data_IF_741353892208
#
_entry.id   IF_741353892208
#
_cell.length_a   1.000
_cell.length_b   1.000
_cell.length_c   1.000
_cell.angle_alpha   90.00
_cell.angle_beta   90.00
_cell.angle_gamma   90.00
#
_symmetry.space_group_name_H-M   'P 1'
#
loop_
_entity.id
_entity.type
_entity.pdbx_description
1 polymer ?
#
# COMPACT_ATOMS: atom_id res chain seq x y z
N UNK A 1 -13.83 -2.40 -18.29
CA UNK A 1 -15.22 -2.45 -19.06
C UNK A 1 -15.00 -1.71 -20.03
N UNK A 2 -16.20 -1.85 -20.98
CA UNK A 2 -16.05 -1.76 -22.08
C UNK A 2 -16.90 -0.31 -22.63
N UNK A 3 -16.89 0.68 -23.55
CA UNK A 3 -17.44 1.95 -23.54
C UNK A 3 -16.98 3.13 -22.65
N UNK A 4 -18.24 3.61 -22.51
CA UNK A 4 -18.13 4.97 -21.47
C UNK A 4 -18.81 4.28 -19.95
N UNK A 5 -17.96 4.97 -18.83
CA UNK A 5 -18.28 5.03 -17.76
C UNK A 5 -19.49 5.21 -17.75
N UNK A 6 -20.68 3.82 -16.57
CA UNK A 6 -21.68 4.23 -16.07
C UNK A 6 -21.80 4.16 -14.86
N UNK A 7 -21.02 4.28 -14.19
CA UNK A 7 -20.93 4.79 -12.60
C UNK A 7 -19.31 5.16 -12.50
N UNK A 8 -19.08 5.34 -10.91
CA UNK A 8 -17.59 5.28 -10.41
C UNK A 8 -16.93 4.91 -11.30
N UNK A 9 -15.33 5.73 -11.73
CA UNK A 9 -14.64 4.95 -12.57
C UNK A 9 -13.42 5.62 -12.44
N UNK A 10 -12.40 4.32 -11.69
CA UNK A 10 -11.22 4.41 -11.30
C UNK A 10 -9.88 4.91 -12.01
N UNK A 11 -9.99 4.00 -13.15
CA UNK A 11 -9.65 4.17 -14.52
C UNK A 11 -9.75 4.37 -15.32
N UNK A 12 -9.21 5.14 -16.45
CA UNK A 12 -9.85 5.07 -18.12
C UNK A 12 -8.99 4.75 -19.08
N UNK A 13 -9.12 3.85 -19.98
CA UNK A 13 -8.37 3.58 -21.43
C UNK A 13 -8.53 5.08 -22.43
N UNK A 14 -8.16 5.26 -23.36
CA UNK A 14 -8.80 6.21 -24.11
C UNK A 14 -7.89 5.63 -25.30
N UNK A 15 -8.71 5.60 -26.88
CA UNK A 15 -8.33 5.41 -27.85
C UNK A 15 -7.21 6.51 -27.89
N UNK A 16 -5.87 6.55 -28.49
CA UNK A 16 -4.63 7.34 -28.64
C UNK A 16 -5.01 8.66 -29.58
N UNK A 17 -5.65 8.79 -30.29
CA UNK A 17 -6.02 9.20 -31.69
C UNK A 17 -7.37 10.10 -31.50
N UNK A 18 -9.01 9.65 -31.03
CA UNK A 18 -10.11 10.51 -30.52
C UNK A 18 -10.21 10.61 -29.44
N UNK A 19 -9.37 10.08 -28.43
CA UNK A 19 -9.40 10.79 -27.10
C UNK A 19 -10.48 10.02 -26.43
N UNK A 20 -11.34 9.18 -27.09
CA UNK A 20 -12.38 8.59 -26.43
C UNK A 20 -11.95 7.49 -25.80
N UNK A 21 -12.85 7.53 -24.41
CA UNK A 21 -12.69 6.40 -23.61
C UNK A 21 -13.51 4.98 -23.98
N UNK A 22 -12.71 3.94 -24.44
CA UNK A 22 -12.70 2.82 -25.08
C UNK A 22 -13.05 1.76 -24.09
N UNK A 23 -12.26 1.89 -23.10
CA UNK A 23 -12.80 0.98 -21.75
C UNK A 23 -12.90 1.91 -20.33
N UNK A 24 -12.78 1.69 -19.25
CA UNK A 24 -12.42 1.90 -18.03
C UNK A 24 -12.80 0.64 -16.94
N UNK A 25 -12.04 1.00 -15.84
CA UNK A 25 -11.89 0.43 -14.41
C UNK A 25 -12.84 1.10 -13.49
N UNK A 26 -13.63 0.14 -12.52
CA UNK A 26 -14.86 0.53 -11.83
C UNK A 26 -13.71 0.97 -10.66
N UNK A 27 -13.81 2.06 -9.65
CA UNK A 27 -13.26 2.61 -8.96
C UNK A 27 -13.55 1.85 -7.49
N UNK A 28 -14.57 1.19 -7.50
CA UNK A 28 -14.63 0.25 -6.10
C UNK A 28 -13.56 -0.67 -6.63
N UNK A 29 -13.52 -1.40 -7.56
CA UNK A 29 -12.21 -2.63 -8.30
C UNK A 29 -11.00 -2.15 -8.42
N UNK A 30 -10.77 -0.94 -8.21
CA UNK A 30 -9.72 -0.73 -8.30
C UNK A 30 -8.83 0.09 -6.93
N UNK A 31 -9.77 0.46 -5.93
CA UNK A 31 -9.76 0.39 -4.46
C UNK A 31 -9.30 -0.98 -4.17
N UNK A 32 -10.39 -2.19 -4.58
CA UNK A 32 -10.00 -3.85 -4.39
C UNK A 32 -9.10 -4.12 -4.49
N UNK A 33 -7.91 -3.98 -5.55
CA UNK A 33 -6.80 -4.14 -6.22
C UNK A 33 -5.60 -3.59 -5.25
N UNK A 34 -5.80 -2.07 -5.05
CA UNK A 34 -5.41 -1.86 -4.10
C UNK A 34 -4.65 -2.47 -2.49
N UNK A 35 -5.96 -2.79 -2.26
CA UNK A 35 -6.07 -3.06 -0.64
C UNK A 35 -5.32 -4.57 -1.13
N UNK A 36 -5.63 -5.02 -1.58
CA UNK A 36 -5.55 -6.92 -1.70
C UNK A 36 -4.11 -6.68 -2.36
N UNK A 37 -3.66 -5.61 -3.06
CA UNK A 37 -1.63 -5.54 -3.08
C UNK A 37 -1.08 -5.64 -1.92
N UNK A 38 -1.78 -4.46 -0.97
CA UNK A 38 -1.37 -3.45 0.34
C UNK A 38 -1.33 -4.90 1.37
N UNK A 39 -2.23 -5.64 1.46
CA UNK A 39 -2.57 -6.98 1.98
C UNK A 39 -1.79 -8.18 1.85
N UNK A 40 -1.36 -8.48 0.65
CA UNK A 40 -0.22 -9.05 0.20
C UNK A 40 0.71 -8.68 0.77
N UNK A 41 1.54 -7.71 0.39
CA UNK A 41 2.36 -7.12 0.87
C UNK A 41 2.93 -7.74 2.42
N UNK A 42 1.70 -6.77 3.40
CA UNK A 42 1.75 -7.25 4.90
C UNK A 42 1.66 -8.80 4.94
N UNK A 43 1.32 -9.59 3.75
CA UNK A 43 1.51 -11.12 4.20
C UNK A 43 3.11 -11.32 4.59
N UNK A 44 3.88 -10.60 3.10
CA UNK A 44 5.25 -10.73 3.64
C UNK A 44 5.68 -10.56 4.94
N UNK A 45 6.71 -11.30 5.73
CA UNK A 45 7.29 -11.41 7.06
C UNK A 45 8.30 -9.92 6.76
N UNK A 46 8.96 -10.17 5.11
CA UNK A 46 10.07 -8.54 5.19
C UNK A 46 9.57 -7.42 5.25
N UNK A 47 8.44 -7.44 4.79
CA UNK A 47 7.51 -6.22 4.57
C UNK A 47 6.88 -5.54 5.74
N UNK A 48 6.13 -6.71 6.46
CA UNK A 48 5.23 -6.49 7.61
C UNK A 48 6.25 -6.01 8.70
N UNK A 49 7.59 -6.67 9.15
CA UNK A 49 8.44 -6.42 9.97
C UNK A 49 9.16 -5.10 9.85
N UNK A 50 9.64 -4.33 8.76
CA UNK A 50 9.93 -3.08 8.45
C UNK A 50 9.32 -2.38 8.81
N UNK A 51 7.68 -2.31 8.40
CA UNK A 51 7.01 -1.31 8.15
C UNK A 51 6.67 -1.17 10.48
N UNK A 52 6.59 -2.24 11.08
CA UNK A 52 6.47 -2.45 12.34
C UNK A 52 7.82 -1.88 13.24
N UNK A 53 9.16 -2.27 12.05
CA UNK A 53 9.84 -1.30 12.52
C UNK A 53 10.21 0.33 13.23
N UNK A 54 9.59 0.61 11.57
CA UNK A 54 9.00 2.38 11.78
C UNK A 54 8.28 2.92 12.82
N UNK A 55 7.45 2.28 13.74
CA UNK A 55 6.87 2.66 15.01
C UNK A 55 7.41 2.11 16.09
N UNK A 56 8.80 1.35 16.06
CA UNK A 56 9.09 1.07 17.34
C UNK A 56 8.64 -0.75 17.45
N UNK A 57 8.24 -1.14 16.85
CA UNK A 57 7.25 -2.87 17.29
C UNK A 57 8.35 -3.31 16.40
N UNK A 58 8.14 -4.97 16.94
CA UNK A 58 9.05 -6.50 15.95
C UNK A 58 8.34 -6.62 15.28
N UNK A 59 6.70 -6.37 15.05
CA UNK A 59 5.78 -6.83 14.33
C UNK A 59 4.40 -6.29 14.43
N UNK A 60 3.76 -6.29 13.36
CA UNK A 60 2.20 -5.46 13.07
C UNK A 60 0.95 -6.58 13.28
N UNK A 61 0.52 -6.00 14.26
CA UNK A 61 -0.76 -7.16 15.00
C UNK A 61 -1.67 -7.41 13.60
N UNK A 62 -2.38 -8.55 13.66
CA UNK A 62 -3.11 -8.25 12.59
C UNK A 62 -4.59 -7.19 12.27
N UNK A 63 -5.00 -6.34 13.61
CA UNK A 63 -5.88 -5.82 13.69
C UNK A 63 -5.24 -4.02 13.16
N UNK A 64 -3.74 -3.88 13.45
CA UNK A 64 -3.24 -2.94 13.15
C UNK A 64 -3.00 -3.13 11.28
N UNK A 65 -2.80 -4.46 10.72
CA UNK A 65 -2.80 -4.81 8.94
C UNK A 65 -3.84 -4.60 8.58
N UNK A 66 -5.37 -5.13 9.17
CA UNK A 66 -6.47 -4.61 8.63
C UNK A 66 -6.67 -3.46 8.71
N UNK A 67 -6.74 -2.42 9.40
CA UNK A 67 -7.02 -0.94 9.43
C UNK A 67 -5.89 -0.36 8.33
N UNK A 68 -4.61 -0.52 8.41
CA UNK A 68 -3.93 -0.23 6.93
C UNK A 68 -4.47 -0.74 5.27
N UNK A 69 -5.04 -2.00 5.63
CA UNK A 69 -5.38 -2.22 3.92
C UNK A 69 -6.84 -1.67 4.17
N UNK A 70 -7.51 -1.16 4.82
CA UNK A 70 -9.01 -0.19 4.73
C UNK A 70 -8.48 1.04 4.56
N UNK A 71 -7.16 1.71 5.58
CA UNK A 71 -7.04 2.97 4.38
C UNK A 71 -5.92 3.46 2.89
N UNK A 72 -5.59 1.96 2.80
CA UNK A 72 -5.59 2.08 1.26
C UNK A 72 -5.97 1.53 0.71
N UNK A 73 -7.13 0.68 0.84
CA UNK A 73 -8.42 0.88 -0.14
C UNK A 73 -9.60 2.08 -0.40
N UNK A 74 -9.27 2.92 0.71
CA UNK A 74 -9.80 4.20 0.43
C UNK A 74 -8.98 5.46 -0.05
N UNK A 75 -7.69 5.03 -0.42
CA UNK A 75 -6.87 5.84 -0.91
C UNK A 75 -7.21 7.04 -1.94
N UNK A 76 -7.83 6.12 -3.02
CA UNK A 76 -8.50 6.76 -4.46
C UNK A 76 -10.13 7.73 -3.96
N UNK A 77 -10.57 7.43 -2.83
CA UNK A 77 -11.81 7.91 -2.36
C UNK A 77 -12.49 9.42 -2.84
N UNK A 78 -11.29 10.06 -3.05
CA UNK A 78 -11.82 11.12 -3.66
C UNK A 78 -12.09 11.34 -4.94
N UNK A 79 -11.98 9.98 -5.85
CA UNK A 79 -12.43 9.76 -7.26
C UNK A 79 -13.94 10.00 -7.23
N UNK A 80 -14.70 9.78 -5.78
CA UNK A 80 -16.33 9.82 -5.92
C UNK A 80 -16.61 11.39 -6.52
N UNK A 81 -15.95 11.99 -6.32
CA UNK A 81 -16.34 13.62 -6.66
C UNK A 81 -16.82 13.63 -8.05
N UNK A 82 -17.90 14.18 -8.28
CA UNK A 82 -18.68 14.52 -9.92
C UNK A 82 -17.17 15.40 -10.46
N UNK A 83 -16.48 16.34 -10.03
CA UNK A 83 -15.48 16.72 -10.98
C UNK A 83 -14.54 16.28 -11.72
N UNK A 84 -14.20 15.28 -10.77
CA UNK A 84 -13.32 13.97 -11.42
C UNK A 84 -13.64 12.94 -12.22
N UNK A 85 -15.32 12.68 -11.50
CA UNK A 85 -15.54 11.86 -12.97
C UNK A 85 -16.28 12.65 -14.01
N UNK A 86 -16.54 13.70 -13.88
CA UNK A 86 -16.84 14.88 -15.52
C UNK A 86 -15.26 14.12 -16.67
N UNK A 87 -14.35 14.40 -16.07
CA UNK A 87 -13.16 13.69 -16.95
C UNK A 87 -13.22 12.41 -17.73
N UNK A 88 -14.20 11.68 -17.34
CA UNK A 88 -14.83 10.63 -18.42
C UNK A 88 -16.28 10.57 -18.38
N UNK A 89 -16.53 11.62 -18.01
CA UNK A 89 -18.68 11.77 -18.25
C UNK A 89 -18.92 12.98 -18.68
N UNK A 90 -18.74 13.61 -19.80
CA UNK A 90 -19.03 15.06 -20.32
C UNK A 90 -20.71 15.02 -19.56
N UNK A 91 -21.53 14.36 -19.67
CA UNK A 91 -22.96 14.40 -19.70
C UNK A 91 -23.18 14.81 -17.96
N UNK A 92 -22.18 15.07 -17.09
CA UNK A 92 -22.22 15.30 -15.82
C UNK A 92 -22.42 17.25 -15.91
N UNK A 93 -21.80 17.70 -16.86
CA UNK A 93 -21.78 19.16 -17.40
C UNK A 93 -21.21 19.91 -15.84
N UNK A 94 -20.40 19.40 -15.39
CA UNK A 94 -19.59 20.47 -14.25
C UNK A 94 -17.62 20.42 -14.74
N UNK A 95 -17.37 20.98 -14.04
CA UNK A 95 -15.96 21.59 -14.16
C UNK A 95 -15.07 20.24 -13.62
N UNK A 96 -13.93 19.66 -14.23
CA UNK A 96 -13.00 18.89 -14.14
C UNK A 96 -12.39 19.01 -12.73
N UNK A 97 -11.79 18.63 -12.03
CA UNK A 97 -11.32 18.19 -10.50
C UNK A 97 -10.59 17.07 -10.35
N UNK A 98 -9.45 17.45 -9.74
CA UNK A 98 -8.51 16.17 -9.01
C UNK A 98 -9.28 15.37 -8.17
N UNK A 99 -8.79 14.78 -7.59
CA UNK A 99 -8.90 13.53 -6.19
C UNK A 99 -8.64 14.05 -5.10
N UNK A 100 -7.38 13.80 -4.99
CA UNK A 100 -6.59 14.35 -3.53
C UNK A 100 -7.44 15.78 -2.83
N UNK A 101 -7.22 16.83 -3.03
CA UNK A 101 -8.06 17.83 -2.44
C UNK A 101 -9.34 17.73 -2.24
N UNK A 102 -10.11 16.96 -2.61
CA UNK A 102 -11.36 16.22 -2.61
C UNK A 102 -11.70 15.48 -1.35
N UNK A 103 -10.59 14.43 -1.51
CA UNK A 103 -10.43 13.50 -0.62
C UNK A 103 -10.21 13.75 1.01
N UNK A 104 -8.90 15.12 1.19
CA UNK A 104 -8.80 15.52 1.91
C UNK A 104 -9.89 16.36 2.58
N UNK A 105 -10.58 17.06 1.43
CA UNK A 105 -11.74 17.96 1.90
C UNK A 105 -13.14 17.20 2.86
N UNK A 106 -12.48 15.78 2.71
CA UNK A 106 -14.07 15.28 3.37
C UNK A 106 -13.75 15.47 4.62
N UNK A 107 -12.40 14.82 4.89
CA UNK A 107 -11.57 14.66 6.52
C UNK A 107 -11.65 15.79 7.16
N UNK A 108 -11.22 17.01 6.38
CA UNK A 108 -11.33 18.26 7.54
C UNK A 108 -12.71 19.17 6.96
N UNK A 109 -13.27 18.98 5.99
CA UNK A 109 -14.19 20.11 5.52
C UNK A 109 -15.89 19.89 5.10
N UNK A 110 -15.67 18.17 5.39
CA UNK A 110 -16.98 17.14 5.04
C UNK A 110 -18.32 17.59 5.60
N UNK A 111 -19.06 17.93 5.05
CA UNK A 111 -20.66 17.51 5.82
C UNK A 111 -20.54 16.30 7.05
N UNK A 112 -21.28 16.26 7.99
CA UNK A 112 -21.86 15.25 9.00
C UNK A 112 -22.03 14.21 8.05
N UNK A 113 -23.11 14.22 7.08
CA UNK A 113 -23.38 12.98 6.15
C UNK A 113 -21.95 11.89 4.97
N UNK A 114 -21.46 13.15 5.36
CA UNK A 114 -19.70 12.74 4.03
C UNK A 114 -19.05 11.52 5.32
N UNK A 115 -19.29 12.34 6.83
CA UNK A 115 -18.18 12.01 7.24
C UNK A 115 -18.95 10.15 7.90
N UNK A 116 -20.07 11.06 8.36
CA UNK A 116 -21.17 9.56 8.43
C UNK A 116 -21.00 8.00 7.61
N UNK A 117 -21.05 8.78 6.18
CA UNK A 117 -20.77 7.64 5.26
C UNK A 117 -19.87 7.04 4.91
N UNK A 118 -18.47 7.82 5.62
CA UNK A 118 -17.09 6.83 5.78
C UNK A 118 -17.05 6.33 6.64
N UNK A 119 -17.79 6.27 7.76
CA UNK A 119 -17.37 5.71 9.01
C UNK A 119 -16.60 6.47 10.04
N UNK A 120 -17.05 7.87 9.94
CA UNK A 120 -15.70 8.75 10.54
C UNK A 120 -15.66 8.24 11.94
N UNK A 121 -16.89 7.91 12.76
CA UNK A 121 -16.74 7.46 14.35
C UNK A 121 -15.92 6.59 14.89
N UNK A 122 -16.23 5.46 13.65
CA UNK A 122 -15.68 3.93 13.93
C UNK A 122 -14.03 4.82 13.72
N UNK A 123 -13.46 5.49 12.69
CA UNK A 123 -12.14 5.36 12.49
C UNK A 123 -11.74 6.45 13.08
N UNK A 124 -12.39 6.98 14.04
CA UNK A 124 -11.79 7.75 15.56
C UNK A 124 -11.29 6.70 16.11
N UNK A 125 -11.95 5.67 16.38
CA UNK A 125 -11.67 4.79 17.69
C UNK A 125 -9.81 4.41 17.41
N UNK A 126 -9.39 4.16 16.08
CA UNK A 126 -8.16 3.86 15.83
C UNK A 126 -7.36 4.26 16.60
N UNK A 127 -7.32 5.29 17.11
CA UNK A 127 -6.41 6.18 17.81
C UNK A 127 -5.82 7.82 17.10
N UNK A 128 -5.06 8.51 18.02
CA UNK A 128 -4.78 9.57 17.31
C UNK A 128 -4.39 9.97 15.93
N UNK A 129 -3.26 8.81 15.27
CA UNK A 129 -2.44 8.73 14.19
C UNK A 129 -3.86 7.98 13.37
N UNK A 130 -4.89 8.43 13.42
CA UNK A 130 -5.76 7.74 12.03
C UNK A 130 -5.77 8.84 11.19
N UNK A 131 -6.09 9.89 11.67
CA UNK A 131 -6.52 10.96 10.35
C UNK A 131 -5.17 11.02 9.56
N UNK A 132 -4.04 11.21 10.20
CA UNK A 132 -2.68 11.18 9.62
C UNK A 132 -2.12 10.19 8.76
N UNK A 133 -2.57 8.82 9.05
CA UNK A 133 -2.15 7.90 7.94
C UNK A 133 -3.86 7.21 7.32
N UNK A 134 -4.76 7.94 8.00
CA UNK A 134 -5.53 8.38 5.98
C UNK A 134 -5.19 9.19 5.46
N UNK A 135 -4.76 10.49 5.59
CA UNK A 135 -4.43 11.52 4.75
C UNK A 135 -2.86 10.94 4.01
N UNK A 136 -2.12 10.52 4.90
CA UNK A 136 -1.09 9.62 3.78
C UNK A 136 -1.32 9.04 2.96
N UNK A 137 -2.68 7.81 3.21
CA UNK A 137 -2.91 7.05 1.78
C UNK A 137 -3.65 7.87 0.62
N UNK A 138 -4.03 9.07 0.94
CA UNK A 138 -4.74 9.86 -0.15
C UNK A 138 -3.62 10.75 -0.80
N UNK A 139 -2.45 10.86 0.09
CA UNK A 139 -1.29 11.77 -0.57
C UNK A 139 -0.38 11.19 -1.54
N UNK A 140 -0.68 9.81 -1.89
CA UNK A 140 -0.07 9.16 -2.25
C UNK A 140 0.49 9.17 -3.68
N UNK A 141 -0.13 10.32 -4.58
CA UNK A 141 1.09 11.15 -5.56
C UNK A 141 2.12 12.39 -4.96
N UNK A 142 2.16 12.30 -3.75
CA UNK A 142 3.61 12.42 -3.40
C UNK A 142 3.68 13.99 -2.71
N UNK A 143 2.70 14.92 -2.19
CA UNK A 143 3.13 15.99 -1.37
C UNK A 143 1.17 15.94 -0.75
N UNK A 144 0.89 15.55 0.48
CA UNK A 144 0.01 16.25 0.94
C UNK A 144 -0.65 17.81 0.60
N UNK A 145 -1.34 18.06 0.67
CA UNK A 145 -2.33 19.14 0.67
C UNK A 145 -2.25 19.93 2.21
N UNK A 146 -1.90 21.30 1.89
CA UNK A 146 -1.92 21.94 2.87
C UNK A 146 -3.33 22.05 3.79
N UNK A 147 -3.76 21.66 4.94
CA UNK A 147 -5.15 21.56 5.68
C UNK A 147 -5.67 22.69 5.61
N UNK A 148 -4.90 23.78 6.12
CA UNK A 148 -5.72 25.46 6.06
C UNK A 148 -5.93 25.41 4.48
N UNK A 149 -5.63 25.44 3.34
CA UNK A 149 -5.68 25.86 2.12
C UNK A 149 -6.23 24.92 0.96
N UNK A 150 -7.09 23.94 1.98
CA UNK A 150 -8.07 22.98 1.21
C UNK A 150 -9.24 23.90 0.28
N UNK A 151 -9.19 24.44 -0.57
CA UNK A 151 -10.67 24.36 -1.08
C UNK A 151 -11.29 23.49 -2.11
N UNK A 152 -12.36 22.78 -0.83
CA UNK A 152 -12.95 22.19 -0.77
C UNK A 152 -14.45 21.80 -1.62
N UNK A 153 -14.85 21.46 -2.31
CA UNK A 153 -16.34 22.04 -2.70
C UNK A 153 -17.68 21.13 -3.03
N UNK A 154 -17.99 21.17 -1.70
CA UNK A 154 -19.33 20.76 -1.34
C UNK A 154 -20.54 20.57 -2.34
N UNK A 155 -20.01 20.77 -3.22
CA UNK A 155 -21.42 21.08 -4.59
C UNK A 155 -20.91 19.57 -5.67
N UNK A 156 -19.61 19.50 -5.54
CA UNK A 156 -19.58 17.96 -5.99
C UNK A 156 -19.32 16.42 -5.51
N UNK A 157 -20.14 16.84 -3.68
CA UNK A 157 -20.28 15.69 -3.09
C UNK A 157 -22.09 15.24 -3.00
N UNK A 158 -23.13 16.54 -3.75
CA UNK A 158 -23.99 16.00 -4.30
C UNK A 158 -24.40 14.73 -5.34
N UNK A 159 -25.52 14.44 -5.17
CA UNK A 159 -25.91 13.38 -6.17
C UNK A 159 -26.11 14.42 -7.73
N UNK A 160 -26.25 13.95 -8.57
CA UNK A 160 -26.22 14.53 -9.89
C UNK A 160 -25.71 13.52 -11.27
N UNK A 161 -26.69 13.62 -12.21
CA UNK A 161 -25.79 12.51 -13.48
C UNK A 161 -25.82 11.54 -13.30
N UNK A 162 -26.96 11.06 -12.57
CA UNK A 162 -27.02 9.49 -11.84
C UNK A 162 -25.73 8.83 -11.13
N UNK A 163 -24.87 9.88 -10.65
CA UNK A 163 -24.48 9.46 -9.66
C UNK A 163 -24.25 9.99 -8.10
N UNK A 164 -24.72 9.19 -7.27
CA UNK A 164 -24.63 9.72 -5.92
C UNK A 164 -23.11 9.29 -4.86
N UNK A 165 -22.18 10.71 -4.68
CA UNK A 165 -21.02 10.50 -4.39
C UNK A 165 -21.16 9.75 -2.68
N UNK A 166 -21.97 10.15 -1.76
CA UNK A 166 -22.33 9.77 -0.65
C UNK A 166 -22.52 8.16 -0.49
N UNK A 167 -23.53 7.88 -1.58
CA UNK A 167 -23.90 6.32 -1.68
C UNK A 167 -22.37 5.86 -1.75
N UNK A 168 -21.73 6.33 -3.07
CA UNK A 168 -20.56 5.77 -3.46
C UNK A 168 -19.22 5.35 -1.98
N UNK A 169 -19.25 6.41 -1.56
CA UNK A 169 -18.32 6.65 -0.35
C UNK A 169 -18.79 5.73 0.60
N UNK A 170 -20.25 5.33 0.92
CA UNK A 170 -20.73 4.46 1.89
C UNK A 170 -20.82 3.06 1.65
N UNK A 171 -20.59 2.71 0.44
CA UNK A 171 -20.52 1.62 -0.48
C UNK A 171 -19.26 1.19 -0.60
N UNK A 172 -18.59 1.82 -1.07
CA UNK A 172 -16.68 1.79 -0.44
C UNK A 172 -16.52 1.50 0.64
N UNK A 173 -16.64 2.34 1.89
CA UNK A 173 -16.59 1.87 3.00
C UNK A 173 -17.32 1.12 3.61
N UNK A 174 -18.23 0.42 3.21
CA UNK A 174 -19.23 -0.96 3.54
C UNK A 174 -18.29 -2.40 2.89
N UNK A 175 -17.96 -2.20 1.84
CA UNK A 175 -16.88 -3.28 1.17
C UNK A 175 -15.73 -3.66 1.88
N UNK A 176 -14.74 -2.62 2.68
CA UNK A 176 -13.27 -2.44 3.18
C UNK A 176 -13.92 -3.68 4.47
N UNK A 177 -14.65 -3.36 5.48
CA UNK A 177 -15.27 -4.63 6.35
C UNK A 177 -15.80 -6.00 5.52
N UNK A 178 -15.77 -6.14 4.40
CA UNK A 178 -15.56 -7.84 4.00
C UNK A 178 -13.85 -7.82 3.29
N UNK A 179 -13.50 -7.23 3.10
CA UNK A 179 -12.28 -7.26 2.50
C UNK A 179 -10.69 -7.22 3.58
N UNK A 180 -11.16 -6.40 4.42
CA UNK A 180 -10.78 -6.41 5.97
C UNK A 180 -10.96 -6.43 7.87
N UNK A 181 -12.08 -7.50 7.58
CA UNK A 181 -13.13 -7.59 8.61
C UNK A 181 -12.61 -7.08 10.20
N UNK A 182 -10.97 -7.62 10.01
CA UNK A 182 -10.40 -7.50 11.39
C UNK A 182 -10.19 -6.09 11.59
N UNK A 183 -10.26 -5.27 10.85
CA UNK A 183 -10.31 -3.64 11.05
C UNK A 183 -11.10 -3.03 11.86
N UNK A 184 -12.30 -4.00 11.98
CA UNK A 184 -13.73 -3.55 12.98
C UNK A 184 -13.58 -4.26 14.23
N UNK A 185 -12.51 -5.30 14.18
CA UNK A 185 -13.07 -5.92 15.97
C UNK A 185 -12.73 -4.93 17.00
N UNK A 186 -14.11 -5.67 17.63
CA UNK A 186 -14.16 -4.51 19.14
C UNK A 186 -12.86 -4.63 19.79
N UNK A 187 -12.08 -3.68 19.81
CA UNK A 187 -10.80 -3.51 20.93
C UNK A 187 -9.89 -4.10 19.91
N UNK A 188 -8.83 -3.54 20.25
CA UNK A 188 -7.40 -3.42 19.25
C UNK A 188 -6.39 -2.25 20.18
N UNK A 189 -4.85 -2.48 18.86
CA UNK A 189 -3.77 -1.52 19.63
C UNK A 189 -4.66 -0.54 18.93
N UNK A 190 -3.97 0.76 19.05
CA UNK A 190 -4.36 2.04 18.51
C UNK A 190 -3.13 2.10 17.02
N UNK A 191 -3.36 2.60 16.46
CA UNK A 191 -2.68 2.62 14.92
C UNK A 191 -1.41 3.48 15.50
N UNK A 192 -0.02 3.06 15.03
CA UNK A 192 0.93 3.48 15.65
C UNK A 192 1.17 5.35 15.14
N UNK A 193 1.46 5.62 16.21
CA UNK A 193 1.67 7.65 16.22
C UNK A 193 3.20 7.95 16.14
N UNK A 194 3.61 7.13 14.90
CA UNK A 194 5.37 7.32 14.70
C UNK A 194 5.30 7.87 13.32
N UNK A 195 5.66 9.44 13.05
CA UNK A 195 5.93 9.91 11.87
C UNK A 195 6.62 8.92 10.65
N UNK A 196 7.93 8.47 11.77
CA UNK A 196 8.23 7.55 10.25
C UNK A 196 7.69 6.24 9.33
N UNK A 197 6.45 5.84 10.94
CA UNK A 197 5.82 5.05 10.34
C UNK A 197 4.49 5.54 9.07
N UNK A 198 3.85 6.78 9.35
CA UNK A 198 3.29 7.16 8.57
C UNK A 198 4.01 7.48 7.25
N UNK A 199 5.43 7.49 7.04
CA UNK A 199 5.74 7.97 5.37
C UNK A 199 6.09 6.76 5.06
N UNK A 200 6.35 5.96 6.11
CA UNK A 200 6.74 4.15 5.40
C UNK A 200 5.37 3.71 4.88
N UNK A 201 4.19 4.00 5.53
CA UNK A 201 2.81 3.84 4.82
C UNK A 201 2.78 4.35 3.57
N UNK A 202 2.78 5.42 3.73
CA UNK A 202 2.36 6.78 2.27
C UNK A 202 3.18 5.86 1.13
N UNK A 203 4.66 5.00 1.47
CA UNK A 203 5.47 4.64 0.21
C UNK A 203 4.78 3.62 -0.02
N UNK A 204 4.50 2.43 1.03
CA UNK A 204 3.38 1.16 1.02
C UNK A 204 2.28 1.41 0.25
N UNK A 205 1.23 2.61 0.40
CA UNK A 205 0.42 2.36 -0.42
C UNK A 205 0.49 2.84 -1.83
N UNK A 206 1.95 4.15 -2.26
CA UNK A 206 1.86 4.28 -3.30
C UNK A 206 2.69 3.06 -4.42
N UNK A 207 3.49 1.95 -3.80
CA UNK A 207 3.80 0.94 -4.48
C UNK A 207 2.33 -0.26 -4.69
N UNK A 208 1.36 0.13 -3.52
CA UNK A 208 0.39 -0.86 -4.08
C UNK A 208 -0.81 -0.39 -5.48
N UNK A 209 -0.72 1.06 -4.90
CA UNK A 209 -1.58 1.80 -6.65
C UNK A 209 -0.79 1.70 -7.69
N UNK A 210 0.44 1.34 -7.73
CA UNK A 210 1.09 1.27 -8.91
C UNK A 210 1.38 -0.55 -9.59
N UNK A 211 1.44 -1.32 -8.51
CA UNK A 211 0.76 -2.32 -8.75
C UNK A 211 -0.51 -2.47 -9.16
N UNK A 212 -1.25 -2.24 -8.38
CA UNK A 212 -3.12 -2.59 -8.57
C UNK A 212 -3.12 -1.75 -9.94
N UNK A 213 -2.26 -0.51 -10.72
CA UNK A 213 -2.61 -0.26 -11.82
C UNK A 213 -2.23 -1.18 -12.56
N UNK A 214 -1.76 -1.92 -12.19
CA UNK A 214 -0.82 -2.84 -13.56
C UNK A 214 -1.62 -3.88 -14.43
N UNK A 215 -2.01 -3.31 -15.62
CA UNK A 215 -2.74 -4.23 -16.37
C UNK A 215 -2.48 -5.74 -16.53
N UNK A 216 -0.94 -6.11 -16.88
CA UNK A 216 -0.74 -7.18 -17.32
C UNK A 216 -1.06 -8.46 -15.58
N UNK A 217 -1.26 -8.04 -14.40
CA UNK A 217 -1.64 -8.64 -13.20
C UNK A 217 -3.26 -7.87 -12.54
N UNK A 218 -3.88 -6.97 -13.05
CA UNK A 218 -4.83 -6.83 -12.83
C UNK A 218 -5.65 -5.67 -13.93
N UNK A 219 -6.18 -6.66 -14.91
CA UNK A 219 -6.64 -6.39 -15.68
C UNK A 219 -8.53 -5.74 -15.52
N UNK A 220 -8.53 -5.02 -16.55
CA UNK A 220 -10.01 -4.25 -15.93
C UNK A 220 -11.11 -4.81 -16.20
N UNK A 221 -12.16 -5.18 -14.95
CA UNK A 221 -13.87 -6.09 -14.66
C UNK A 221 -14.21 -5.85 -15.97
N UNK A 222 -14.62 -7.01 -16.59
CA UNK A 222 -15.49 -7.13 -17.71
C UNK A 222 -17.04 -7.12 -17.58
N UNK A 223 -17.20 -6.67 -15.70
CA UNK A 223 -18.68 -6.30 -15.49
C UNK A 223 -18.53 -6.10 -14.09
N UNK A 224 -20.29 -5.32 -13.71
CA UNK A 224 -20.17 -5.19 -12.61
C UNK A 224 -20.61 -6.44 -11.74
N UNK A 225 -19.83 -6.55 -10.19
CA UNK A 225 -20.58 -7.51 -9.66
C UNK A 225 -21.22 -6.85 -8.02
N UNK A 226 -22.44 -7.33 -7.79
CA UNK A 226 -22.73 -6.99 -6.32
C UNK A 226 -22.07 -7.73 -5.21
N UNK A 227 -21.57 -8.84 -5.34
CA UNK A 227 -20.73 -9.62 -4.51
C UNK A 227 -19.61 -8.71 -4.41
N UNK A 228 -19.35 -8.51 -2.82
CA UNK A 228 -18.61 -7.31 -2.33
C UNK A 228 -17.54 -8.05 -2.55
N UNK A 229 -17.13 -9.43 -1.92
CA UNK A 229 -15.87 -10.10 -1.95
C UNK A 229 -15.11 -10.68 -2.99
N UNK A 230 -15.82 -10.78 -4.41
CA UNK A 230 -15.13 -11.54 -5.35
C UNK A 230 -14.31 -10.66 -6.21
N UNK A 231 -14.21 -9.41 -6.23
CA UNK A 231 -13.07 -8.42 -6.81
C UNK A 231 -11.95 -8.92 -6.03
N UNK A 232 -12.18 -8.81 -4.18
CA UNK A 232 -10.75 -8.34 -3.73
C UNK A 232 -9.93 -10.16 -3.65
N UNK A 233 -10.91 -11.38 -3.40
CA UNK A 233 -10.26 -12.56 -3.52
C UNK A 233 -9.32 -12.63 -4.91
N UNK A 234 -9.65 -12.04 -6.06
CA UNK A 234 -9.51 -12.45 -7.37
C UNK A 234 -7.71 -11.61 -7.18
N UNK A 235 -8.13 -10.39 -6.99
CA UNK A 235 -6.66 -8.86 -6.94
C UNK A 235 -5.72 -9.74 -5.95
N UNK A 236 -6.38 -10.17 -4.51
CA UNK A 236 -5.62 -10.88 -4.00
C UNK A 236 -4.66 -12.47 -4.01
N UNK A 237 -5.52 -12.74 -4.93
CA UNK A 237 -4.41 -13.94 -5.41
C UNK A 237 -3.42 -13.55 -6.91
N UNK A 238 -3.83 -12.40 -7.49
CA UNK A 238 -3.13 -11.52 -8.49
C UNK A 238 -1.81 -11.25 -7.87
N UNK A 239 -2.20 -10.22 -6.62
CA UNK A 239 -1.17 -9.37 -5.94
C UNK A 239 -0.09 -10.37 -5.52
N UNK A 240 -0.52 -11.86 -4.94
CA UNK A 240 0.55 -12.60 -4.54
C UNK A 240 1.28 -13.49 -5.59
N UNK A 241 0.77 -13.09 -6.94
CA UNK A 241 1.47 -13.72 -8.28
C UNK A 241 2.61 -12.79 -8.55
N UNK A 242 1.93 -11.43 -9.02
CA UNK A 242 2.30 -10.15 -9.23
C UNK A 242 3.78 -9.70 -8.39
N UNK A 243 3.81 -10.06 -7.12
CA UNK A 243 4.55 -9.54 -6.00
C UNK A 243 6.04 -10.96 -5.85
N UNK A 244 5.57 -11.67 -6.69
CA UNK A 244 6.51 -12.83 -6.53
C UNK A 244 7.23 -12.81 -8.10
N UNK A 245 6.49 -13.29 -9.06
CA UNK A 245 6.94 -12.57 -10.70
C UNK A 245 8.10 -11.46 -10.42
N UNK A 246 7.45 -10.03 -9.87
CA UNK A 246 8.42 -9.40 -9.80
C UNK A 246 9.75 -9.13 -9.07
N UNK A 247 9.18 -10.25 -7.81
CA UNK A 247 10.67 -10.61 -6.76
C UNK A 247 10.97 -9.42 -5.69
N UNK A 248 9.59 -9.01 -5.25
CA UNK A 248 9.20 -8.81 -4.30
C UNK A 248 9.37 -9.38 -3.27
N UNK A 249 8.48 -10.30 -3.55
CA UNK A 249 8.65 -11.93 -2.74
C UNK A 249 9.30 -12.45 -2.19
N UNK A 250 10.62 -12.37 -1.71
CA UNK A 250 12.16 -12.64 -1.58
C UNK A 250 12.26 -13.77 -0.38
N UNK A 251 10.98 -14.31 0.53
CA UNK A 251 11.24 -14.95 1.35
C UNK A 251 11.68 -16.33 1.51
N UNK A 252 11.27 -16.89 -0.06
CA UNK A 252 12.01 -18.17 -0.46
C UNK A 252 13.57 -17.83 -0.72
N UNK A 253 13.68 -17.55 -1.69
CA UNK A 253 15.15 -16.64 -1.64
C UNK A 253 15.87 -16.71 -0.62
N UNK A 254 15.62 -15.76 0.51
CA UNK A 254 16.31 -15.82 1.66
C UNK A 254 16.34 -17.09 2.44
N UNK A 255 15.48 -18.12 2.41
CA UNK A 255 15.51 -19.33 3.36
C UNK A 255 16.88 -19.73 2.23
N UNK A 256 16.75 -20.24 0.89
CA UNK A 256 17.69 -21.09 0.43
C UNK A 256 19.00 -20.70 0.27
N UNK A 257 19.01 -19.16 0.61
CA UNK A 257 20.54 -18.41 0.66
C UNK A 257 20.77 -19.18 2.40
N UNK A 258 20.07 -19.54 3.53
CA UNK A 258 20.80 -19.72 4.57
C UNK A 258 21.26 -21.22 4.80
N UNK A 259 22.02 -21.51 4.87
CA UNK A 259 22.71 -22.78 4.88
C UNK A 259 23.22 -22.93 3.54
N UNK A 260 24.05 -22.16 2.52
CA UNK A 260 25.10 -22.35 1.80
C UNK A 260 26.38 -22.10 2.03
N UNK A 261 27.23 -22.45 1.22
CA UNK A 261 28.46 -21.70 1.24
C UNK A 261 27.92 -20.30 0.12
N UNK A 262 27.69 -19.13 0.64
CA UNK A 262 27.37 -18.21 -0.40
C UNK A 262 28.27 -17.86 -1.07
N UNK A 263 29.09 -17.54 -0.60
CA UNK A 263 30.23 -17.13 -1.78
C UNK A 263 30.54 -17.98 -3.11
N UNK A 264 30.76 -19.46 -2.74
CA UNK A 264 30.90 -19.90 -3.59
C UNK A 264 29.20 -20.08 -4.23
N UNK A 265 27.89 -19.43 -3.95
CA UNK A 265 26.92 -19.54 -4.53
C UNK A 265 27.56 -18.53 -5.37
N UNK A 266 28.17 -17.28 -5.31
CA UNK A 266 27.97 -16.01 -6.22
C UNK A 266 29.43 -15.96 -6.97
N UNK A 267 30.51 -16.72 -6.80
CA UNK A 267 31.84 -16.48 -7.38
C UNK A 267 32.29 -18.12 -6.79
N UNK A 268 33.19 -18.11 -8.75
CA UNK A 268 33.93 -19.35 -8.35
C UNK A 268 35.28 -18.86 -7.78
N UNK A 269 35.56 -17.88 -7.00
CA UNK A 269 36.77 -17.70 -6.52
C UNK A 269 36.99 -18.29 -5.32
N UNK A 270 38.27 -18.10 -4.74
CA UNK A 270 38.76 -18.59 -2.99
C UNK A 270 38.32 -17.02 -2.44
N UNK A 271 37.75 -17.00 -1.48
CA UNK A 271 37.15 -15.77 -0.89
C UNK A 271 38.57 -15.55 -0.05
N UNK A 272 38.81 -14.00 -0.10
CA UNK A 272 40.23 -13.46 0.58
C UNK A 272 40.06 -13.51 2.28
N UNK A 273 41.11 -12.68 2.67
CA UNK A 273 40.92 -12.57 4.62
C UNK A 273 39.51 -11.93 4.97
N UNK A 274 39.57 -10.90 4.16
CA UNK A 274 38.57 -9.64 4.05
C UNK A 274 37.06 -10.47 4.31
N UNK A 275 37.39 -11.21 2.75
CA UNK A 275 35.65 -11.71 3.03
C UNK A 275 35.21 -12.61 4.11
N UNK A 276 36.44 -13.43 4.33
CA UNK A 276 35.91 -14.44 4.99
C UNK A 276 35.34 -13.94 6.56
N UNK A 277 35.86 -13.03 6.90
CA UNK A 277 35.61 -12.10 8.28
C UNK A 277 34.94 -11.54 8.57
N UNK A 278 34.29 -10.78 7.18
CA UNK A 278 32.92 -10.19 6.92
C UNK A 278 32.13 -11.18 6.64
N UNK A 279 31.79 -12.34 6.26
CA UNK A 279 31.06 -13.32 6.23
C UNK A 279 30.95 -14.17 7.53
N UNK A 280 31.85 -13.73 8.44
CA UNK A 280 31.75 -14.13 9.81
C UNK A 280 31.35 -13.75 11.32
N UNK A 281 31.06 -12.30 10.88
CA UNK A 281 30.84 -11.31 11.54
C UNK A 281 29.42 -11.39 11.63
N UNK A 282 28.55 -11.18 13.22
CA UNK A 282 27.21 -11.17 13.74
C UNK A 282 26.51 -10.05 12.89
N UNK A 283 25.43 -9.99 12.30
CA UNK A 283 24.51 -8.71 11.62
C UNK A 283 23.85 -8.32 13.07
N UNK A 284 23.83 -7.44 13.32
CA UNK A 284 23.24 -6.77 14.12
C UNK A 284 21.49 -7.05 13.89
N UNK A 285 20.63 -7.28 14.98
CA UNK A 285 19.18 -7.21 14.53
C UNK A 285 18.44 -6.12 13.92
N UNK A 286 19.21 -4.86 14.55
CA UNK A 286 18.63 -4.09 14.09
C UNK A 286 18.91 -3.26 12.84
N UNK A 287 19.64 -4.28 12.28
CA UNK A 287 20.73 -3.50 10.70
C UNK A 287 21.50 -2.95 11.33
N UNK A 288 22.65 -2.60 10.61
CA UNK A 288 24.20 -2.22 10.43
C UNK A 288 24.51 -1.55 9.45
N UNK A 289 25.26 -0.33 9.42
CA UNK A 289 26.11 0.62 8.78
C UNK A 289 27.31 -0.48 8.41
N UNK A 290 28.08 -1.25 7.13
CA UNK A 290 28.96 -1.78 7.41
C UNK A 290 29.73 -0.75 6.21
N UNK A 291 30.98 -0.50 6.26
CA UNK A 291 31.84 0.44 6.06
C UNK A 291 32.89 -0.88 5.78
N UNK A 292 33.47 -0.90 4.23
CA UNK A 292 34.36 -1.92 3.89
C UNK A 292 35.71 -0.97 3.28
N UNK A 293 37.19 -0.85 3.88
CA UNK A 293 37.67 -0.20 3.19
C UNK A 293 39.25 -1.29 2.37
N UNK A 294 39.13 -1.03 1.04
CA UNK A 294 40.22 -1.94 0.43
C UNK A 294 40.51 -1.39 -0.99
N UNK A 295 41.60 -2.00 -1.38
CA UNK A 295 42.57 -1.95 -2.67
C UNK A 295 41.44 -1.95 -3.75
N UNK A 296 41.43 -1.60 -4.84
CA UNK A 296 40.42 -1.41 -6.34
C UNK A 296 41.21 -2.71 -6.65
N UNK A 297 39.95 -3.58 -7.30
CA UNK A 297 40.32 -4.83 -7.60
C UNK A 297 40.78 -5.89 -6.40
N UNK A 298 40.57 -5.96 -4.77
CA UNK A 298 40.44 -6.70 -3.61
C UNK A 298 39.74 -7.58 -3.86
N UNK A 299 38.30 -7.34 -4.83
CA UNK A 299 36.95 -8.24 -4.37
C UNK A 299 35.75 -7.98 -3.57
N UNK A 300 35.82 -6.71 -3.48
CA UNK A 300 34.27 -6.01 -2.18
C UNK A 300 33.75 -6.40 -2.28
N UNK A 301 33.20 -6.44 -4.25
CA UNK A 301 31.99 -6.84 -4.60
C UNK A 301 31.04 -8.28 -4.14
N UNK A 302 32.17 -9.18 -4.09
CA UNK A 302 31.84 -10.52 -3.39
C UNK A 302 31.80 -10.38 -1.94
N UNK A 303 32.85 -9.59 -1.72
CA UNK A 303 32.49 -9.78 0.21
C UNK A 303 31.27 -9.04 0.47
N UNK A 304 30.86 -8.00 -0.21
CA UNK A 304 29.16 -7.60 0.01
C UNK A 304 28.39 -8.77 -0.48
N UNK A 305 28.32 -9.67 -1.15
CA UNK A 305 27.49 -10.78 -1.72
C UNK A 305 27.38 -11.82 -0.21
N UNK A 306 28.73 -11.97 0.28
CA UNK A 306 29.12 -12.68 1.03
C UNK A 306 28.28 -12.17 3.00
N UNK A 307 28.40 -10.83 2.79
CA UNK A 307 28.10 -10.53 4.49
C UNK A 307 26.48 -10.33 4.48
N UNK A 308 25.74 -10.83 3.32
CA UNK A 308 24.66 -10.56 3.91
C UNK A 308 23.74 -11.92 4.46
N UNK A 309 23.80 -12.41 5.85
CA UNK A 309 23.03 -13.16 6.87
C UNK A 309 24.31 -13.96 7.80
N UNK A 310 23.40 -13.16 9.38
CA UNK A 310 23.30 -14.52 9.79
C UNK A 310 21.91 -14.57 10.42
N UNK A 311 20.69 -15.34 10.08
CA UNK A 311 19.35 -15.49 10.74
C UNK A 311 19.36 -16.27 11.69
N UNK A 312 20.68 -16.55 12.58
CA UNK A 312 20.61 -17.36 13.62
C UNK A 312 20.30 -16.78 14.22
N UNK A 313 18.92 -17.06 15.17
CA UNK A 313 18.66 -16.46 16.75
C UNK A 313 19.42 -18.00 17.75
N UNK A 314 20.57 -17.45 18.13
CA UNK A 314 20.04 -17.51 19.87
C UNK A 314 20.02 -16.90 20.58
N UNK A 315 19.27 -17.94 21.52
CA UNK A 315 18.85 -16.91 22.73
C UNK A 315 19.91 -16.77 23.71
N UNK A 316 19.32 -15.78 25.43
CA UNK A 316 20.33 -15.14 25.90
C UNK A 316 21.71 -15.54 26.12
N UNK A 317 22.47 -14.99 25.19
CA UNK A 317 24.13 -15.24 25.73
C UNK A 317 24.32 -14.67 27.39
N UNK A 318 24.39 -16.37 28.09
CA UNK A 318 25.08 -16.21 29.18
C UNK A 318 26.54 -15.35 29.33
N UNK A 319 27.04 -14.22 30.40
CA UNK A 319 27.91 -13.56 30.34
C UNK A 319 29.09 -14.62 30.99
N UNK A 320 30.20 -14.58 29.91
CA UNK A 320 31.62 -15.34 30.34
C UNK A 320 32.57 -14.19 30.06
N UNK A 321 32.59 -13.90 32.13
CA UNK A 321 33.76 -13.42 32.39
C UNK A 321 35.49 -13.89 31.32
N UNK A 322 36.43 -13.24 31.22
CA UNK A 322 37.39 -14.00 30.84
C UNK A 322 38.37 -13.17 30.11
#
# INVERSE_FOLDING_TARGET
MKGPPRTFWGKLERDPVTNQVVAWHPLVDHCADVAAVCAALLELPTWRHRLARHAGRDDLDPVTVARLVVFAALHDLGKLNLGFQAKGRDDLGVPERGHVVEGFGILHKGSRAALDALGGSVLDTWGAAACDLFEASIAHHGRPPDPTSIDFQHAWWTAGGGLDPLAGLRDLRERTGYWAPRAFDAGGPELPDAPAFTHAFAGLVMLADWLGSDTRFFPYSEGLTDEPVARFSTALAAARKALAVIGIAIEDARKELTGRDRFNAVSRLVPNAAQRTVATQPLPETGSICVLESETGSGKTEELAANRNEGRWRGPMARADG
#
